data_IF_444204611166
#
_entry.id   IF_444204611166
#
_cell.length_a   1.000
_cell.length_b   1.000
_cell.length_c   1.000
_cell.angle_alpha   90.00
_cell.angle_beta   90.00
_cell.angle_gamma   90.00
#
_symmetry.space_group_name_H-M   'P 1'
#
loop_
_entity.id
_entity.type
_entity.pdbx_description
1 polymer ?
#
# COMPACT_ATOMS: atom_id res chain seq x y z
N UNK A 1 -13.27 -52.52 -10.34
CA UNK A 1 -14.33 -51.98 -9.84
C UNK A 1 -13.02 -50.48 -8.78
N UNK A 2 -12.16 -51.18 -7.72
CA UNK A 2 -11.17 -50.22 -7.16
C UNK A 2 -10.20 -49.54 -7.83
N UNK A 3 -9.42 -49.64 -9.07
CA UNK A 3 -9.05 -49.02 -9.65
C UNK A 3 -9.80 -47.63 -10.61
N UNK A 4 -10.71 -48.33 -10.69
CA UNK A 4 -12.02 -47.43 -11.30
C UNK A 4 -11.84 -46.11 -10.42
N UNK A 5 -12.42 -46.37 -9.41
CA UNK A 5 -13.04 -45.27 -8.29
C UNK A 5 -11.39 -44.51 -7.85
N UNK A 6 -10.62 -45.04 -8.14
CA UNK A 6 -9.10 -43.67 -7.90
C UNK A 6 -9.15 -42.94 -8.68
N UNK A 7 -9.01 -43.31 -10.29
CA UNK A 7 -9.30 -42.80 -11.42
C UNK A 7 -10.16 -41.56 -11.09
N UNK A 8 -11.60 -41.81 -10.92
CA UNK A 8 -12.61 -40.95 -10.57
C UNK A 8 -11.98 -39.84 -9.42
N UNK A 9 -11.73 -40.42 -8.41
CA UNK A 9 -11.02 -39.41 -7.76
C UNK A 9 -10.11 -38.51 -8.09
N UNK A 10 -9.38 -38.81 -8.69
CA UNK A 10 -8.33 -38.25 -9.30
C UNK A 10 -8.58 -37.43 -10.33
N UNK A 11 -9.78 -37.51 -11.37
CA UNK A 11 -10.18 -36.95 -12.22
C UNK A 11 -10.79 -35.66 -11.78
N UNK A 12 -11.79 -36.29 -10.16
CA UNK A 12 -12.69 -35.47 -9.61
C UNK A 12 -11.65 -34.24 -8.87
N UNK A 13 -10.67 -34.56 -8.09
CA UNK A 13 -9.53 -33.57 -7.87
C UNK A 13 -8.76 -32.64 -8.48
N UNK A 14 -8.26 -33.27 -9.63
CA UNK A 14 -7.85 -32.18 -11.09
C UNK A 14 -8.99 -31.30 -11.34
N UNK A 15 -10.18 -31.52 -11.88
CA UNK A 15 -10.63 -30.67 -12.30
C UNK A 15 -11.42 -30.00 -11.10
N UNK A 16 -11.49 -30.00 -9.83
CA UNK A 16 -11.62 -29.33 -8.88
C UNK A 16 -10.47 -27.67 -8.49
N UNK A 17 -9.73 -28.39 -8.08
CA UNK A 17 -8.02 -27.83 -8.65
C UNK A 17 -8.20 -27.09 -10.22
N UNK A 18 -8.60 -27.10 -11.18
CA UNK A 18 -8.92 -26.39 -12.48
C UNK A 18 -9.73 -25.29 -12.37
N UNK A 19 -10.76 -26.23 -11.29
CA UNK A 19 -11.69 -24.56 -11.34
C UNK A 19 -11.62 -23.38 -10.89
N UNK A 20 -11.25 -24.06 -9.64
CA UNK A 20 -10.70 -23.38 -8.47
C UNK A 20 -9.64 -22.29 -8.96
N UNK A 21 -8.57 -22.65 -9.94
CA UNK A 21 -7.64 -21.73 -10.28
C UNK A 21 -8.25 -21.03 -11.28
N UNK A 22 -9.11 -21.20 -12.20
CA UNK A 22 -10.12 -20.81 -13.22
C UNK A 22 -10.58 -19.48 -12.65
N UNK A 23 -11.31 -19.60 -11.55
CA UNK A 23 -12.19 -19.23 -10.82
C UNK A 23 -11.53 -17.65 -10.18
N UNK A 24 -10.28 -17.92 -9.43
CA UNK A 24 -9.03 -17.14 -9.28
C UNK A 24 -8.63 -16.09 -10.36
N UNK A 25 -8.43 -16.96 -10.97
CA UNK A 25 -7.83 -15.94 -12.40
C UNK A 25 -8.97 -14.98 -12.51
N UNK A 26 -9.79 -15.75 -12.62
CA UNK A 26 -11.33 -14.66 -13.62
C UNK A 26 -11.75 -13.34 -12.59
N UNK A 27 -10.93 -13.58 -10.99
CA UNK A 27 -11.40 -11.92 -10.28
C UNK A 27 -10.42 -10.92 -10.23
N UNK A 28 -9.39 -11.35 -10.94
CA UNK A 28 -8.49 -10.42 -10.84
C UNK A 28 -7.98 -9.87 -12.66
N UNK A 29 -8.57 -10.51 -13.61
CA UNK A 29 -9.20 -9.96 -14.63
C UNK A 29 -9.35 -8.36 -14.54
N UNK A 30 -10.39 -7.74 -13.88
CA UNK A 30 -11.09 -6.76 -13.84
C UNK A 30 -10.72 -5.69 -13.14
N UNK A 31 -9.48 -6.13 -11.87
CA UNK A 31 -8.81 -5.40 -11.02
C UNK A 31 -7.39 -4.82 -11.72
N UNK A 32 -7.03 -5.81 -12.75
CA UNK A 32 -5.83 -5.74 -13.91
C UNK A 32 -6.31 -5.06 -14.95
N UNK A 33 -7.81 -5.15 -15.72
CA UNK A 33 -7.73 -4.31 -16.64
C UNK A 33 -8.23 -3.01 -15.99
N UNK A 34 -8.75 -2.67 -15.04
CA UNK A 34 -8.63 -1.13 -14.40
C UNK A 34 -7.67 -0.51 -13.96
N UNK A 35 -6.50 -1.08 -13.24
CA UNK A 35 -4.89 -0.76 -12.86
C UNK A 35 -4.02 -0.17 -14.23
N UNK A 36 -4.49 -1.12 -15.34
CA UNK A 36 -3.86 -1.07 -17.00
C UNK A 36 -4.24 0.54 -17.43
N UNK A 37 -5.44 0.53 -17.19
CA UNK A 37 -6.27 1.71 -17.84
C UNK A 37 -6.14 3.61 -17.31
N UNK A 38 -5.65 2.92 -15.62
CA UNK A 38 -5.44 3.91 -15.03
C UNK A 38 -4.08 4.15 -15.40
N UNK A 39 -2.81 3.19 -15.08
CA UNK A 39 -1.52 3.46 -15.67
C UNK A 39 -1.48 4.15 -16.92
N UNK A 40 -2.27 3.76 -18.05
CA UNK A 40 -2.15 4.28 -19.51
C UNK A 40 -2.36 6.59 -18.96
N UNK A 41 -3.29 6.17 -18.32
CA UNK A 41 -4.22 7.51 -17.93
C UNK A 41 -2.93 8.90 -16.95
N UNK A 42 -2.10 7.80 -16.43
CA UNK A 42 -1.45 9.09 -15.71
C UNK A 42 0.02 9.09 -16.52
N UNK A 43 0.22 7.70 -17.25
CA UNK A 43 1.57 8.32 -18.03
C UNK A 43 1.57 8.87 -18.99
N UNK A 44 0.28 9.03 -19.54
CA UNK A 44 -0.10 10.03 -20.69
C UNK A 44 -0.07 11.54 -20.26
N UNK A 45 -0.49 12.14 -18.77
CA UNK A 45 -0.02 13.33 -17.92
C UNK A 45 0.78 13.43 -17.37
N UNK A 46 1.92 12.32 -17.60
CA UNK A 46 3.38 12.57 -17.19
C UNK A 46 3.67 13.02 -15.97
N UNK A 47 2.52 11.97 -15.30
CA UNK A 47 2.88 11.42 -13.68
C UNK A 47 4.22 11.19 -13.48
N UNK A 48 4.53 9.87 -14.15
CA UNK A 48 5.74 9.74 -14.07
C UNK A 48 7.06 9.92 -14.71
N UNK A 49 7.14 10.93 -15.30
CA UNK A 49 8.01 11.96 -16.00
C UNK A 49 9.19 12.61 -14.69
N UNK A 50 10.03 12.89 -14.74
CA UNK A 50 11.10 13.54 -13.88
C UNK A 50 10.98 15.11 -13.66
N UNK A 51 9.52 15.63 -14.65
CA UNK A 51 8.99 16.87 -14.00
C UNK A 51 8.44 16.61 -12.57
N UNK A 52 6.97 15.00 -12.88
CA UNK A 52 6.71 15.47 -11.63
C UNK A 52 7.53 15.04 -10.27
N UNK A 53 8.88 14.58 -10.21
CA UNK A 53 9.33 14.30 -9.02
C UNK A 53 9.78 15.55 -9.19
N UNK A 54 10.36 16.31 -9.91
CA UNK A 54 11.04 17.27 -9.73
C UNK A 54 10.08 18.79 -9.05
N UNK A 55 8.51 18.68 -9.18
CA UNK A 55 7.70 18.86 -8.65
C UNK A 55 7.55 18.75 -7.61
N UNK A 56 7.50 17.47 -7.07
CA UNK A 56 7.76 16.98 -5.63
C UNK A 56 8.62 18.10 -4.79
N UNK A 57 9.97 17.86 -5.26
CA UNK A 57 10.89 17.99 -4.40
C UNK A 57 10.97 19.75 -4.24
N UNK A 58 10.02 20.51 -5.25
CA UNK A 58 9.61 22.06 -5.06
C UNK A 58 8.55 22.33 -4.02
N UNK A 59 8.03 21.45 -3.07
CA UNK A 59 6.84 21.70 -2.45
C UNK A 59 7.67 22.94 -0.93
N UNK A 60 6.91 23.44 -1.26
CA UNK A 60 7.08 24.60 0.39
C UNK A 60 6.91 24.01 1.53
N UNK A 61 8.02 24.76 2.59
CA UNK A 61 7.72 24.47 3.75
C UNK A 61 6.74 24.28 4.54
N UNK A 62 5.92 25.31 4.14
CA UNK A 62 4.28 25.36 4.76
C UNK A 62 3.09 24.27 4.10
N UNK A 63 4.08 24.03 3.29
CA UNK A 63 2.65 22.72 2.55
C UNK A 63 3.14 21.31 3.55
N UNK A 64 4.39 20.64 4.18
CA UNK A 64 4.93 20.12 4.47
C UNK A 64 4.11 19.34 5.94
N UNK A 65 3.04 20.04 6.06
CA UNK A 65 2.46 19.30 7.25
C UNK A 65 1.35 18.68 6.83
N UNK A 66 0.80 19.01 5.42
CA UNK A 66 -0.44 18.20 4.68
C UNK A 66 -0.05 16.86 4.84
N UNK A 67 1.24 16.50 5.03
CA UNK A 67 1.82 15.14 5.07
C UNK A 67 1.36 14.37 6.00
N UNK A 68 1.50 15.09 7.24
CA UNK A 68 0.79 14.54 8.51
C UNK A 68 -0.91 14.19 8.37
N UNK A 69 -1.41 15.50 7.75
CA UNK A 69 -2.74 14.95 7.65
C UNK A 69 -3.08 13.49 6.93
N UNK A 70 -2.63 12.89 6.25
CA UNK A 70 -2.91 11.87 5.37
C UNK A 70 -2.13 10.66 5.72
N UNK A 71 -3.01 9.66 6.19
CA UNK A 71 -3.23 8.61 6.44
C UNK A 71 -2.08 7.56 5.83
N UNK A 72 -2.15 8.36 4.35
CA UNK A 72 -1.57 6.92 3.56
C UNK A 72 0.13 7.15 3.85
N UNK A 73 0.48 8.06 4.35
CA UNK A 73 2.00 8.79 4.45
C UNK A 73 2.62 7.78 5.29
N UNK A 74 1.16 7.86 6.30
CA UNK A 74 1.77 6.82 8.08
C UNK A 74 1.75 5.66 7.32
N UNK A 75 1.08 4.84 6.79
CA UNK A 75 1.27 3.81 6.15
C UNK A 75 2.29 3.44 5.75
N UNK A 76 2.79 4.19 4.87
CA UNK A 76 4.07 4.25 3.66
C UNK A 76 5.16 4.21 4.81
N UNK A 77 5.30 5.21 5.67
CA UNK A 77 6.21 5.22 7.04
C UNK A 77 6.56 3.67 7.54
N UNK A 78 4.99 3.46 8.29
CA UNK A 78 5.14 1.98 9.00
C UNK A 78 5.70 0.98 8.04
N UNK A 79 5.54 0.76 7.16
CA UNK A 79 5.74 -0.41 5.91
C UNK A 79 7.35 0.06 6.16
N UNK A 80 7.96 1.12 5.47
CA UNK A 80 9.51 1.47 5.41
C UNK A 80 10.29 1.33 7.02
N UNK A 81 9.54 1.98 8.10
CA UNK A 81 10.27 1.82 8.80
C UNK A 81 9.72 0.39 9.75
N UNK A 82 9.37 -0.30 9.79
CA UNK A 82 8.80 -1.61 10.05
C UNK A 82 9.68 -2.82 9.25
N UNK A 83 9.83 -2.71 7.97
CA UNK A 83 10.74 -3.74 6.92
C UNK A 83 12.34 -3.23 6.92
N UNK A 84 12.64 -1.92 7.06
CA UNK A 84 13.98 -2.37 6.39
C UNK A 84 14.59 -1.40 7.94
N UNK A 85 13.65 -0.43 8.94
CA UNK A 85 14.53 0.20 9.79
C UNK A 85 15.10 -1.03 11.25
N UNK A 86 14.94 -1.93 10.79
CA UNK A 86 16.01 -3.08 11.67
C UNK A 86 17.06 -3.69 10.96
N UNK A 87 17.29 -3.36 9.68
CA UNK A 87 18.29 -4.40 8.80
C UNK A 87 19.46 -3.75 9.16
N UNK A 88 20.38 -4.65 9.15
CA UNK A 88 21.65 -4.44 9.52
C UNK A 88 22.68 -4.68 8.34
N UNK A 89 21.99 -4.82 7.57
CA UNK A 89 22.50 -5.43 6.05
C UNK A 89 23.19 -4.27 5.65
N UNK A 90 24.48 -4.38 5.18
CA UNK A 90 25.18 -3.89 4.47
C UNK A 90 24.85 -3.42 3.04
N UNK A 91 24.37 -2.41 2.64
CA UNK A 91 24.07 -1.71 1.09
C UNK A 91 26.00 -0.63 0.67
N UNK A 92 26.06 -1.31 0.02
CA UNK A 92 27.27 -0.67 -0.71
C UNK A 92 26.39 0.49 -1.74
N UNK A 93 27.00 1.96 -1.60
CA UNK A 93 26.38 2.87 -1.73
C UNK A 93 27.59 3.39 -3.05
N UNK A 94 27.45 3.29 -4.57
CA UNK A 94 28.31 4.18 -4.78
C UNK A 94 28.60 5.17 -4.68
N UNK A 95 29.88 5.58 -4.49
CA UNK A 95 30.26 6.57 -4.20
C UNK A 95 30.23 7.33 -2.57
N UNK A 96 29.70 6.35 -1.72
CA UNK A 96 29.64 6.94 -0.25
C UNK A 96 29.40 5.74 0.56
N UNK A 97 30.49 4.69 0.39
CA UNK A 97 31.36 3.19 1.25
C UNK A 97 29.93 2.32 1.58
N UNK A 98 29.87 1.49 2.48
CA UNK A 98 29.44 0.30 2.65
C UNK A 98 28.72 1.39 4.09
N UNK A 99 27.33 1.72 3.89
CA UNK A 99 26.71 1.63 5.13
C UNK A 99 25.25 0.45 5.65
N UNK A 100 24.41 0.28 6.85
CA UNK A 100 23.56 -0.44 6.98
C UNK A 100 22.43 0.52 6.17
N UNK A 101 21.21 -0.48 6.05
CA UNK A 101 20.00 0.33 5.11
C UNK A 101 19.69 1.12 6.15
N UNK A 102 19.73 0.60 7.55
CA UNK A 102 18.80 1.57 9.39
C UNK A 102 19.47 2.86 9.17
N UNK A 103 21.19 2.81 8.91
CA UNK A 103 21.26 3.94 8.90
C UNK A 103 21.23 4.85 7.53
N UNK A 104 21.41 4.30 6.54
CA UNK A 104 20.89 5.36 5.16
C UNK A 104 19.18 5.91 5.56
N UNK A 105 18.71 5.21 5.63
CA UNK A 105 17.17 5.33 6.13
C UNK A 105 17.26 6.83 7.12
N UNK A 106 17.93 6.49 8.33
CA UNK A 106 17.67 7.73 9.32
C UNK A 106 18.42 8.82 8.66
N UNK A 107 19.77 8.42 7.77
CA UNK A 107 20.76 9.65 7.81
C UNK A 107 20.48 10.62 6.70
N UNK A 108 19.47 10.15 5.42
CA UNK A 108 19.30 10.82 4.47
C UNK A 108 17.57 10.65 4.05
N UNK A 109 17.27 9.71 4.89
CA UNK A 109 15.61 9.44 4.56
C UNK A 109 14.35 10.50 6.07
N UNK A 110 15.61 10.29 7.31
CA UNK A 110 15.08 10.67 8.62
C UNK A 110 13.84 9.41 9.67
N UNK A 111 13.63 8.83 8.52
CA UNK A 111 13.10 7.19 8.92
C UNK A 111 13.67 6.91 10.56
N UNK A 112 12.37 6.89 11.26
CA UNK A 112 13.15 6.32 12.51
C UNK A 112 12.61 5.24 13.01
N UNK A 113 12.87 4.12 13.00
CA UNK A 113 11.85 2.67 13.88
C UNK A 113 11.52 3.20 15.11
N UNK A 114 11.84 4.08 16.12
CA UNK A 114 11.25 4.40 17.38
C UNK A 114 9.81 5.11 16.98
N UNK A 115 9.72 5.38 16.01
CA UNK A 115 8.30 6.24 16.01
C UNK A 115 7.03 5.15 15.80
N UNK A 116 7.42 3.93 15.56
CA UNK A 116 6.45 3.38 14.75
C UNK A 116 5.14 3.14 15.94
N UNK A 117 5.28 3.34 17.29
CA UNK A 117 4.27 3.58 17.97
C UNK A 117 3.48 4.59 17.85
N UNK A 118 4.11 5.87 17.40
CA UNK A 118 3.21 7.02 16.82
C UNK A 118 2.82 6.66 15.89
N UNK A 119 2.61 6.12 15.12
CA UNK A 119 2.77 5.69 13.95
C UNK A 119 0.67 4.53 14.02
N UNK A 120 1.26 3.88 14.87
CA UNK A 120 0.05 3.06 15.58
C UNK A 120 -0.96 3.92 15.96
N UNK A 121 -0.68 5.14 17.18
CA UNK A 121 -1.66 6.03 17.50
C UNK A 121 -2.14 7.05 16.63
N UNK A 122 -1.48 7.34 15.45
CA UNK A 122 -2.23 8.32 14.39
C UNK A 122 -3.34 7.31 13.67
N UNK A 123 -3.06 6.21 13.07
CA UNK A 123 -4.25 5.56 12.77
C UNK A 123 -5.37 5.29 13.06
N UNK A 124 -4.86 4.77 14.79
CA UNK A 124 -6.37 4.84 15.46
C UNK A 124 -6.85 6.29 15.91
N UNK A 125 -6.32 7.38 15.81
CA UNK A 125 -6.86 8.61 16.03
C UNK A 125 -7.75 8.71 14.48
N UNK A 126 -7.17 8.24 13.32
CA UNK A 126 -7.90 8.69 11.66
C UNK A 126 -8.91 7.57 11.90
N UNK A 127 -9.31 6.60 12.39
CA UNK A 127 -10.33 5.59 12.37
C UNK A 127 -11.47 6.19 13.23
N UNK A 128 -11.00 7.07 14.47
CA UNK A 128 -12.18 7.35 15.17
C UNK A 128 -12.50 8.56 14.41
N UNK A 129 -11.61 9.51 14.00
CA UNK A 129 -12.11 10.86 13.68
C UNK A 129 -13.24 10.64 12.40
N UNK A 130 -12.45 9.37 11.29
CA UNK A 130 -13.61 8.90 10.00
C UNK A 130 -14.66 8.40 10.73
N UNK A 131 -14.71 7.83 11.36
CA UNK A 131 -16.25 7.06 12.27
C UNK A 131 -16.89 8.27 13.02
N UNK A 132 -16.43 8.89 13.97
CA UNK A 132 -17.07 10.50 14.57
C UNK A 132 -18.08 11.09 13.35
N UNK A 133 -16.92 11.77 11.77
CA UNK A 133 -17.21 12.32 11.01
C UNK A 133 -18.63 11.78 10.15
N UNK A 134 -18.33 10.59 9.76
CA UNK A 134 -19.50 9.44 8.89
C UNK A 134 -20.38 9.33 10.06
N UNK A 135 -20.53 9.30 10.98
CA UNK A 135 -21.78 9.23 12.63
C UNK A 135 -22.38 10.39 12.54
N UNK A 136 -21.82 11.78 12.71
CA UNK A 136 -22.17 13.39 12.39
C UNK A 136 -22.89 13.15 11.64
N UNK A 137 -21.74 13.06 10.03
CA UNK A 137 -22.99 13.02 8.57
C UNK A 137 -24.09 12.39 8.57
N UNK A 138 -24.14 10.85 9.00
CA UNK A 138 -25.44 10.00 8.86
C UNK A 138 -26.51 11.28 9.41
N UNK A 139 -26.55 11.11 10.68
CA UNK A 139 -27.84 11.95 11.54
C UNK A 139 -27.53 13.13 11.31
N UNK A 140 -26.86 14.28 10.60
CA UNK A 140 -27.31 15.75 9.77
C UNK A 140 -27.85 15.14 8.18
N UNK A 141 -27.09 13.92 7.40
CA UNK A 141 -27.61 13.88 6.00
C UNK A 141 -28.33 12.97 5.97
N UNK A 142 -29.27 12.89 7.28
CA UNK A 142 -30.91 11.54 6.91
C UNK A 142 -31.67 12.51 6.18
N UNK A 143 -31.64 12.34 5.05
CA UNK A 143 -32.79 12.42 3.75
C UNK A 143 -34.10 11.78 3.96
N UNK A 144 -34.37 10.57 4.86
CA UNK A 144 -35.38 10.02 5.28
C UNK A 144 -36.68 10.44 5.62
N UNK A 145 -36.69 11.85 5.57
CA UNK A 145 -37.79 12.90 6.09
C UNK A 145 -38.71 13.48 5.29
N UNK A 146 -38.38 12.97 4.14
CA UNK A 146 -39.70 13.33 2.92
C UNK A 146 -39.79 11.65 2.61
#
# INVERSE_FOLDING_TARGET
>A
SKQQDILEILGATYAAVFFLGAANAITVQPVVAIERTVFYRERAAGMYSALAFAFAQLIPVWWRWYYWGDPVSWTIYGILASQLGTKDDLVAIPGAGSLTVKQFLKDNLGFQHSFLGYVVLAHLGFVLLFFLIFSYSIKHLNFQKR
#
